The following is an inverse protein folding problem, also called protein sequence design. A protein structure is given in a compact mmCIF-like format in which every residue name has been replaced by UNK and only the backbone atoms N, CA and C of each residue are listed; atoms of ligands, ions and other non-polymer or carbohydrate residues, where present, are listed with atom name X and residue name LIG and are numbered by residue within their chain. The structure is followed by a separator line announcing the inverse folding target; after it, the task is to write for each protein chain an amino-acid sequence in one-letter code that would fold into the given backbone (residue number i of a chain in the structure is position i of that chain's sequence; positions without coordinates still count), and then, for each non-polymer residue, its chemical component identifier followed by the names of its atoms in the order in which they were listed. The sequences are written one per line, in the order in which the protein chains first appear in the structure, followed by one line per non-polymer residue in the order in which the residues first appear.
data_IF_133901110502
#
_entry.id   IF_133901110502
#
_cell.length_a   1.000
_cell.length_b   1.000
_cell.length_c   1.000
_cell.angle_alpha   90.00
_cell.angle_beta   90.00
_cell.angle_gamma   90.00
#
_symmetry.space_group_name_H-M   'P 1'
#
loop_
_entity.id
_entity.type
_entity.pdbx_description
1 polymer ?
#
# COMPACT_ATOMS: atom_id res chain seq x y z
N UNK A 1 4.30 -33.38 7.77
CA UNK A 1 5.21 -32.08 6.89
C UNK A 1 3.98 -31.16 6.93
N UNK A 2 3.87 -29.96 8.15
CA UNK A 2 2.99 -29.05 8.00
C UNK A 2 3.47 -27.90 7.52
N UNK A 3 2.94 -27.58 6.76
CA UNK A 3 3.01 -26.40 5.94
C UNK A 3 3.70 -25.23 6.72
N UNK A 4 4.77 -24.36 7.18
CA UNK A 4 4.99 -23.40 7.64
C UNK A 4 3.82 -22.25 7.17
N UNK A 5 3.22 -21.55 7.60
CA UNK A 5 2.52 -20.44 7.64
C UNK A 5 2.95 -19.24 7.35
N UNK A 6 3.81 -19.17 6.36
CA UNK A 6 4.50 -18.16 4.96
C UNK A 6 3.96 -16.74 5.56
N UNK A 7 4.28 -16.19 6.42
CA UNK A 7 3.79 -14.54 7.08
C UNK A 7 3.76 -13.52 5.83
N UNK A 8 2.24 -13.74 4.89
CA UNK A 8 2.78 -12.61 3.54
C UNK A 8 3.03 -11.56 4.02
N UNK A 9 3.79 -10.76 3.34
CA UNK A 9 4.27 -9.73 3.90
C UNK A 9 2.90 -8.78 2.91
N UNK A 10 1.91 -8.29 3.16
CA UNK A 10 0.61 -7.47 2.82
C UNK A 10 0.29 -6.88 3.39
N UNK A 11 -0.38 -5.70 2.73
CA UNK A 11 -1.00 -4.04 3.14
C UNK A 11 -1.85 -4.28 2.89
N UNK A 12 -2.99 -3.82 3.43
CA UNK A 12 -4.82 -3.79 3.57
C UNK A 12 -4.83 -2.51 3.54
N UNK A 13 -5.60 -1.91 2.86
CA UNK A 13 -6.29 -0.81 2.73
C UNK A 13 -7.77 -0.63 2.72
N UNK A 14 -8.57 -0.16 3.60
CA UNK A 14 -10.54 -0.54 3.87
C UNK A 14 -10.39 1.01 3.63
N UNK A 15 -12.21 0.61 3.13
CA UNK A 15 -12.97 1.95 2.77
C UNK A 15 -13.58 2.09 4.23
N UNK A 16 -13.96 3.30 4.02
CA UNK A 16 -14.64 4.08 4.92
C UNK A 16 -15.72 3.15 6.23
N UNK A 17 -16.51 2.01 5.77
CA UNK A 17 -16.78 1.14 6.46
C UNK A 17 -16.29 0.30 7.24
N UNK A 18 -15.10 0.20 7.01
CA UNK A 18 -13.78 -0.83 6.87
C UNK A 18 -13.63 -2.29 6.78
N UNK A 19 -14.37 -1.96 5.22
CA UNK A 19 -13.99 -3.29 4.69
C UNK A 19 -13.17 -3.38 3.74
N UNK A 20 -12.63 -4.51 3.46
CA UNK A 20 -11.47 -4.50 2.07
C UNK A 20 -11.63 -3.57 0.83
N UNK A 21 -11.59 -2.91 0.97
CA UNK A 21 -10.80 -1.99 -0.19
C UNK A 21 -9.85 -2.47 -1.39
N UNK A 22 -8.47 -3.04 -0.72
CA UNK A 22 -7.56 -3.02 -1.80
C UNK A 22 -6.30 -3.98 -0.30
N UNK A 23 -5.79 -5.59 -1.21
CA UNK A 23 -4.53 -5.89 -0.48
C UNK A 23 -3.57 -5.35 -1.21
N UNK A 24 -2.24 -4.91 -1.14
CA UNK A 24 -1.26 -4.78 -1.75
C UNK A 24 -0.24 -5.80 -1.24
N UNK A 25 0.01 -7.12 -2.35
CA UNK A 25 1.04 -7.89 -2.22
C UNK A 25 2.57 -7.65 -2.70
N UNK A 26 3.07 -7.24 -3.60
CA UNK A 26 4.20 -6.48 -3.84
C UNK A 26 4.24 -5.31 -4.90
N UNK A 27 5.09 -4.34 -4.01
CA UNK A 27 6.06 -3.30 -4.56
C UNK A 27 7.22 -3.47 -5.13
N UNK A 28 7.47 -3.22 -6.52
CA UNK A 28 8.45 -3.29 -7.37
C UNK A 28 9.21 -2.03 -8.12
N UNK A 29 10.01 -1.93 -8.18
CA UNK A 29 10.45 -0.92 -9.49
C UNK A 29 10.84 -1.41 -10.56
N UNK A 30 10.06 -0.75 -12.08
CA UNK A 30 10.06 -1.03 -13.25
C UNK A 30 10.82 0.34 -13.84
N UNK A 31 11.89 0.47 -13.96
CA UNK A 31 12.30 1.11 -14.47
C UNK A 31 12.52 2.41 -13.54
N UNK A 32 11.74 3.45 -13.87
CA UNK A 32 11.56 4.90 -13.52
C UNK A 32 9.87 4.88 -12.26
N UNK A 33 9.19 4.07 -12.85
CA UNK A 33 7.91 3.50 -12.12
C UNK A 33 7.97 2.89 -10.72
N UNK A 34 7.13 2.92 -9.91
CA UNK A 34 6.67 2.23 -9.05
C UNK A 34 5.53 1.00 -9.20
N UNK A 35 5.80 0.00 -9.39
CA UNK A 35 4.79 -1.39 -9.80
C UNK A 35 4.26 -1.63 -8.75
N UNK A 36 2.73 -1.49 -8.36
CA UNK A 36 1.89 -2.14 -6.74
C UNK A 36 1.28 -3.34 -7.72
N UNK A 37 1.73 -4.65 -7.09
CA UNK A 37 0.57 -5.73 -7.51
C UNK A 37 -0.08 -6.11 -6.74
N UNK A 38 -1.53 -6.20 -6.78
CA UNK A 38 -2.81 -6.43 -5.26
C UNK A 38 -3.82 -7.21 -5.74
N UNK A 39 -4.91 -7.24 -5.37
CA UNK A 39 -6.19 -7.06 -5.37
C UNK A 39 -7.14 -6.03 -4.85
N UNK A 40 -8.20 -5.83 -5.59
CA UNK A 40 -9.05 -4.57 -5.19
C UNK A 40 -10.14 -5.54 -5.17
N UNK A 41 -10.82 -5.10 -4.14
CA UNK A 41 -12.04 -5.23 -3.44
C UNK A 41 -12.18 -7.36 -3.48
N UNK A 42 -11.23 -7.81 -2.58
CA UNK A 42 -11.33 -9.14 -1.94
C UNK A 42 -10.71 -10.01 -3.63
N UNK A 43 -11.22 -9.88 -4.91
CA UNK A 43 -11.32 -11.03 -6.02
C UNK A 43 -10.20 -10.34 -7.21
N UNK A 44 -10.38 -9.14 -7.38
CA UNK A 44 -10.27 -8.61 -8.52
C UNK A 44 -8.32 -8.35 -8.81
N UNK A 45 -7.56 -9.36 -9.58
CA UNK A 45 -6.30 -9.03 -9.70
C UNK A 45 -5.87 -7.38 -10.67
N UNK A 46 -5.06 -6.78 -9.87
CA UNK A 46 -4.76 -5.63 -10.27
C UNK A 46 -2.69 -5.08 -10.17
N UNK A 47 -2.71 -4.84 -11.49
CA UNK A 47 -1.09 -4.04 -11.59
C UNK A 47 -1.45 -2.27 -11.87
N UNK A 48 -0.92 -1.75 -10.95
CA UNK A 48 -0.54 -0.06 -10.62
C UNK A 48 0.65 -0.08 -11.43
N UNK A 49 0.54 1.44 -12.10
CA UNK A 49 2.28 1.91 -11.76
C UNK A 49 1.81 3.18 -11.38
N UNK A 50 2.60 3.82 -10.78
CA UNK A 50 2.82 5.03 -9.92
C UNK A 50 4.09 5.53 -10.54
N UNK A 51 3.88 6.75 -11.62
CA UNK A 51 5.42 7.19 -11.87
C UNK A 51 5.66 8.33 -11.15
N UNK A 52 7.30 8.66 -11.53
CA UNK A 52 7.54 9.68 -10.31
C UNK A 52 7.03 11.11 -10.28
N UNK A 53 6.05 11.42 -11.40
CA UNK A 53 5.49 12.94 -11.49
C UNK A 53 4.06 13.05 -10.64
N UNK A 54 3.66 11.45 -10.43
CA UNK A 54 2.31 11.28 -9.74
C UNK A 54 2.96 10.99 -8.36
N UNK A 55 3.59 10.27 -8.46
CA UNK A 55 4.22 9.97 -6.55
C UNK A 55 4.62 11.61 -6.02
N UNK A 56 5.62 12.31 -6.78
CA UNK A 56 5.27 13.83 -6.55
C UNK A 56 4.29 14.75 -5.97
N UNK A 57 3.05 14.61 -7.03
CA UNK A 57 2.08 15.14 -6.64
C UNK A 57 1.09 14.11 -5.25
N UNK A 58 1.21 13.23 -5.09
CA UNK A 58 1.00 12.28 -3.79
C UNK A 58 1.37 13.13 -2.49
N UNK A 59 2.93 13.14 -3.07
CA UNK A 59 3.23 13.76 -1.78
C UNK A 59 3.08 15.30 -1.35
N UNK A 60 2.68 16.20 -2.35
CA UNK A 60 2.37 17.57 -1.77
C UNK A 60 0.87 17.28 -1.58
N UNK A 61 0.01 16.41 -1.95
CA UNK A 61 -1.39 16.32 -1.60
C UNK A 61 -1.53 16.22 -0.35
N UNK A 62 -0.46 15.24 0.13
CA UNK A 62 -0.27 15.11 1.79
C UNK A 62 -0.04 16.03 2.45
N UNK A 63 0.80 16.83 2.32
CA UNK A 63 1.21 18.22 2.66
C UNK A 63 1.73 17.77 4.19
N UNK A 64 2.56 19.00 4.72
CA UNK A 64 3.62 18.74 5.63
C UNK A 64 3.12 17.88 7.16
N UNK A 65 2.27 18.44 7.27
CA UNK A 65 1.65 17.32 8.76
C UNK A 65 1.74 16.47 8.61
N UNK A 66 0.67 16.06 7.68
CA UNK A 66 0.14 14.40 7.25
C UNK A 66 1.63 13.51 6.92
N UNK A 67 2.43 14.40 6.20
CA UNK A 67 3.48 13.58 6.02
C UNK A 67 4.88 13.30 7.67
N UNK A 68 4.36 14.30 7.98
CA UNK A 68 5.19 14.22 9.90
C UNK A 68 4.09 13.10 10.40
N UNK A 69 2.79 13.14 10.34
CA UNK A 69 1.98 11.73 11.14
C UNK A 69 1.73 10.72 10.62
N UNK A 70 2.42 10.58 8.97
CA UNK A 70 2.91 9.22 8.27
C UNK A 70 4.07 8.57 8.54
N UNK A 71 5.12 9.87 8.97
CA UNK A 71 6.59 8.85 9.42
C UNK A 71 6.25 8.60 11.39
N UNK A 72 5.15 9.39 12.02
CA UNK A 72 4.97 9.07 13.38
C UNK A 72 3.99 7.69 13.28
N UNK A 73 3.08 7.13 12.36
CA UNK A 73 2.43 6.53 12.40
C UNK A 73 3.17 5.06 12.21
N UNK A 74 3.81 4.59 11.01
CA UNK A 74 4.75 4.00 11.07
C UNK A 74 5.01 2.80 12.28
N UNK A 75 5.64 3.92 13.40
CA UNK A 75 6.07 3.31 14.81
C UNK A 75 4.47 3.20 15.89
N UNK A 76 3.62 3.85 15.29
CA UNK A 76 2.55 3.59 16.35
C UNK A 76 2.00 2.17 16.54
N UNK A 77 1.65 1.47 17.57
CA UNK A 77 1.57 -0.25 17.62
C UNK A 77 -0.04 0.12 16.70
N UNK A 78 -0.46 -0.83 16.39
CA UNK A 78 -1.50 -0.87 15.73
C UNK A 78 -2.16 -1.63 16.82
N UNK A 79 -3.78 -1.59 17.61
CA UNK A 79 -4.78 -1.77 18.23
C UNK A 79 -5.36 -3.12 17.57
#
# INVERSE_FOLDING_TARGET
MTKAKQKKNTAMVYDGQGNELMTIRKLEQDGNDLVITGKIFGAMPMKARLKPKDARAAVKIMGFKTIFFLITFLFRPSK
#
